data_IF_589594045359
#
_entry.id   IF_589594045359
#
_cell.length_a   1.000
_cell.length_b   1.000
_cell.length_c   1.000
_cell.angle_alpha   90.00
_cell.angle_beta   90.00
_cell.angle_gamma   90.00
#
_symmetry.space_group_name_H-M   'P 1'
#
loop_
_entity.id
_entity.type
_entity.pdbx_description
1 polymer ?
#
# COMPACT_ATOMS: atom_id res chain seq x y z
N UNK A 1 7.49 20.54 -25.85
CA UNK A 1 7.91 19.24 -25.85
C UNK A 1 6.86 18.52 -24.53
N UNK A 2 6.61 17.04 -25.08
CA UNK A 2 5.91 15.79 -24.64
C UNK A 2 6.51 15.82 -22.79
N UNK A 3 6.13 16.25 -21.79
CA UNK A 3 6.14 16.32 -20.78
C UNK A 3 6.72 14.39 -20.33
N UNK A 4 7.65 14.16 -19.68
CA UNK A 4 8.09 13.04 -18.78
C UNK A 4 7.23 12.22 -18.15
N UNK A 5 6.46 11.36 -18.14
CA UNK A 5 5.41 10.44 -17.66
C UNK A 5 5.71 10.99 -16.15
N UNK A 6 6.89 10.48 -15.55
CA UNK A 6 7.07 10.62 -13.94
C UNK A 6 7.03 11.64 -12.96
N UNK A 7 6.94 12.83 -13.71
CA UNK A 7 7.11 14.18 -13.58
C UNK A 7 5.01 14.78 -13.51
N UNK A 8 4.48 14.19 -14.28
CA UNK A 8 2.89 14.50 -14.51
C UNK A 8 2.39 14.22 -12.94
N UNK A 9 1.08 15.04 -12.49
CA UNK A 9 0.30 14.90 -11.52
C UNK A 9 -0.23 13.42 -11.67
N UNK A 10 -0.70 12.83 -12.81
CA UNK A 10 -1.49 11.77 -12.82
C UNK A 10 -1.74 11.22 -15.02
N UNK A 11 -1.52 10.28 -15.18
CA UNK A 11 -1.15 9.91 -16.03
C UNK A 11 -3.06 8.92 -16.57
N UNK A 12 -3.49 9.08 -17.73
CA UNK A 12 -4.57 8.31 -18.55
C UNK A 12 -3.98 7.26 -19.02
N UNK A 13 -5.26 6.30 -19.91
CA UNK A 13 -5.07 5.32 -20.58
C UNK A 13 -4.50 5.24 -21.63
N UNK A 14 -4.67 6.74 -22.41
CA UNK A 14 -3.52 6.91 -23.55
C UNK A 14 -2.64 7.53 -23.66
N UNK A 15 -2.13 7.85 -21.93
CA UNK A 15 -0.61 8.34 -21.87
C UNK A 15 0.01 6.27 -21.18
N UNK A 16 -0.74 5.69 -20.95
CA UNK A 16 -0.02 4.21 -20.42
C UNK A 16 0.05 3.59 -21.52
N UNK A 17 -0.74 3.88 -22.89
CA UNK A 17 -0.88 2.70 -24.30
C UNK A 17 0.32 2.89 -24.97
N UNK A 18 0.81 4.62 -25.22
CA UNK A 18 1.85 5.10 -25.64
C UNK A 18 3.00 5.36 -25.07
N UNK A 19 3.23 4.80 -23.81
CA UNK A 19 4.64 4.11 -23.64
C UNK A 19 5.10 3.05 -24.29
N UNK A 20 6.02 2.89 -24.77
CA UNK A 20 7.08 2.05 -25.75
C UNK A 20 6.99 1.09 -25.39
N UNK A 21 7.25 0.81 -24.06
CA UNK A 21 7.25 -1.25 -23.31
C UNK A 21 5.63 -1.52 -23.06
N UNK A 22 4.67 -0.91 -23.49
CA UNK A 22 3.54 -1.36 -23.14
C UNK A 22 2.82 -1.39 -24.79
N UNK A 23 2.02 -2.21 -25.03
CA UNK A 23 1.26 -2.77 -25.99
C UNK A 23 0.51 -1.29 -26.49
N UNK A 24 0.53 -1.02 -27.70
CA UNK A 24 -0.31 0.10 -27.86
C UNK A 24 -2.43 -0.54 -28.40
N UNK A 25 -2.55 -1.57 -27.89
CA UNK A 25 -3.77 -2.22 -28.66
C UNK A 25 -3.80 -3.02 -26.71
N UNK A 26 -4.08 -2.91 -26.00
CA UNK A 26 -3.92 -4.05 -25.22
C UNK A 26 -5.19 -4.64 -24.84
N UNK A 27 -5.39 -5.57 -24.49
CA UNK A 27 -6.77 -6.40 -24.08
C UNK A 27 -7.44 -6.01 -22.73
N UNK A 28 -7.26 -4.47 -22.51
CA UNK A 28 -7.31 -4.06 -20.95
C UNK A 28 -7.67 -2.54 -21.20
N UNK A 29 -8.66 -2.30 -19.99
CA UNK A 29 -8.61 -0.39 -19.76
C UNK A 29 -8.00 -0.14 -18.84
N UNK A 30 -6.63 0.85 -18.61
CA UNK A 30 -6.00 1.36 -17.33
C UNK A 30 -6.79 2.37 -16.74
N UNK A 31 -6.95 2.48 -15.96
CA UNK A 31 -8.09 3.59 -15.26
C UNK A 31 -7.13 3.81 -13.78
N UNK A 32 -6.93 5.42 -14.03
CA UNK A 32 -6.29 6.05 -12.86
C UNK A 32 -6.69 5.04 -11.07
N UNK A 33 -5.79 4.75 -10.48
CA UNK A 33 -6.29 4.31 -9.20
C UNK A 33 -6.63 5.47 -8.33
N UNK A 34 -7.36 5.66 -7.40
CA UNK A 34 -7.29 7.13 -6.79
C UNK A 34 -7.06 7.07 -5.57
N UNK A 35 -5.51 5.95 -4.90
CA UNK A 35 -5.00 6.13 -3.60
C UNK A 35 -3.51 5.96 -4.89
N UNK A 36 -3.63 7.16 -5.38
CA UNK A 36 -1.78 7.36 -6.16
C UNK A 36 -0.58 7.71 -5.17
N UNK A 37 0.36 6.62 -4.84
CA UNK A 37 1.24 7.66 -3.89
C UNK A 37 2.17 8.89 -5.08
N UNK A 38 2.90 9.23 -3.36
CA UNK A 38 4.11 10.67 -4.37
C UNK A 38 5.05 9.40 -4.89
N UNK A 39 5.63 8.30 -5.06
CA UNK A 39 6.44 7.57 -5.16
C UNK A 39 6.20 6.73 -7.00
N UNK A 40 4.86 6.95 -7.25
CA UNK A 40 4.22 5.75 -8.45
C UNK A 40 3.21 6.07 -8.81
N UNK A 41 2.87 6.21 -10.55
CA UNK A 41 1.80 6.05 -10.87
C UNK A 41 1.47 4.67 -10.76
N UNK A 42 0.05 4.70 -10.38
CA UNK A 42 -0.99 3.28 -9.69
C UNK A 42 -1.96 3.39 -10.47
N UNK A 43 -2.60 2.36 -11.58
CA UNK A 43 -3.33 2.16 -12.54
C UNK A 43 -3.85 0.96 -12.10
N UNK A 44 -5.44 0.99 -12.62
CA UNK A 44 -6.18 0.18 -12.34
C UNK A 44 -6.43 -0.74 -13.71
N UNK A 45 -6.13 -2.21 -13.82
CA UNK A 45 -6.10 -2.62 -14.84
C UNK A 45 -7.40 -3.29 -14.57
N UNK A 46 -8.55 -3.47 -15.84
CA UNK A 46 -9.65 -3.14 -16.10
C UNK A 46 -10.07 -4.39 -16.93
N UNK A 47 -10.84 -5.06 -17.24
CA UNK A 47 -11.51 -5.96 -18.33
C UNK A 47 -12.44 -5.02 -19.15
N UNK A 48 -12.55 -4.56 -20.31
CA UNK A 48 -13.01 -3.77 -20.89
C UNK A 48 -14.69 -3.99 -21.29
N UNK A 49 -14.94 -4.94 -21.00
CA UNK A 49 -16.47 -5.59 -20.68
C UNK A 49 -16.91 -5.41 -19.39
N UNK A 50 -16.20 -5.69 -18.51
CA UNK A 50 -16.86 -4.91 -17.04
C UNK A 50 -16.88 -3.29 -17.11
N UNK A 51 -15.86 -2.58 -17.61
CA UNK A 51 -16.06 -0.86 -18.29
C UNK A 51 -17.37 -0.69 -18.84
N UNK A 52 -17.47 -1.25 -20.25
CA UNK A 52 -18.34 -1.70 -20.64
C UNK A 52 -20.04 -1.49 -19.97
N UNK A 53 -20.20 -2.33 -19.21
CA UNK A 53 -20.86 -2.99 -18.28
C UNK A 53 -21.32 -1.38 -16.90
N UNK A 54 -20.28 -0.88 -16.75
CA UNK A 54 -19.97 0.25 -15.44
C UNK A 54 -20.78 1.11 -16.36
N UNK A 55 -20.10 1.65 -17.97
CA UNK A 55 -21.04 2.65 -18.31
C UNK A 55 -22.25 2.43 -18.90
N UNK A 56 -22.90 1.48 -18.98
CA UNK A 56 -24.09 1.57 -19.99
C UNK A 56 -24.68 0.74 -18.69
N UNK A 57 -24.60 0.21 -17.50
CA UNK A 57 -25.68 -0.33 -17.00
C UNK A 57 -26.08 -1.66 -17.27
N UNK A 58 -26.32 -2.55 -16.48
CA UNK A 58 -27.28 -3.73 -16.48
C UNK A 58 -28.53 -3.75 -15.73
N UNK A 59 -29.40 -4.40 -16.33
CA UNK A 59 -30.91 -4.90 -15.78
C UNK A 59 -30.40 -5.82 -14.77
N UNK A 60 -30.74 -5.59 -13.41
CA UNK A 60 -31.20 -6.12 -12.22
C UNK A 60 -31.96 -6.25 -11.71
N UNK A 61 -33.22 -7.24 -11.62
CA UNK A 61 -34.17 -7.38 -11.08
C UNK A 61 -35.34 -5.85 -11.76
N UNK A 62 -35.43 -5.60 -12.17
CA UNK A 62 -36.13 -4.85 -13.19
C UNK A 62 -35.52 -2.90 -13.07
N UNK A 63 -34.54 -3.14 -12.19
CA UNK A 63 -33.62 -1.80 -11.96
C UNK A 63 -32.66 -1.61 -12.79
N UNK A 64 -31.78 -0.40 -13.31
CA UNK A 64 -30.84 -0.54 -14.23
C UNK A 64 -29.45 -0.16 -13.26
N UNK A 65 -28.43 -0.97 -12.89
CA UNK A 65 -27.33 -0.86 -11.90
C UNK A 65 -25.97 -0.63 -12.48
N UNK A 66 -25.39 0.10 -12.37
CA UNK A 66 -23.82 0.53 -12.89
C UNK A 66 -23.04 -0.01 -12.33
N UNK A 67 -22.16 -1.24 -11.96
CA UNK A 67 -21.47 -1.86 -11.03
C UNK A 67 -20.03 -1.18 -11.86
N UNK A 68 -19.39 -0.96 -10.58
CA UNK A 68 -18.08 -0.50 -11.00
C UNK A 68 -17.12 -1.71 -11.27
N UNK A 69 -16.11 -1.41 -12.32
CA UNK A 69 -15.68 -2.83 -13.07
C UNK A 69 -14.76 -2.79 -11.92
N UNK A 70 -13.90 -4.22 -11.46
CA UNK A 70 -13.10 -3.89 -10.48
C UNK A 70 -12.21 -4.60 -11.09
N UNK A 71 -10.65 -4.00 -10.32
CA UNK A 71 -9.51 -4.29 -11.00
C UNK A 71 -8.87 -5.73 -10.90
N UNK A 72 -8.57 -6.26 -11.80
CA UNK A 72 -7.81 -6.97 -11.69
C UNK A 72 -6.39 -7.48 -11.30
N UNK A 73 -5.78 -6.38 -11.66
CA UNK A 73 -4.64 -6.28 -11.17
C UNK A 73 -4.31 -4.78 -10.91
N UNK A 74 -3.42 -4.10 -10.37
CA UNK A 74 -2.91 -3.00 -10.47
C UNK A 74 -1.59 -2.99 -11.40
N UNK A 75 -1.56 -2.20 -12.26
CA UNK A 75 -0.24 -1.73 -12.95
C UNK A 75 0.70 -0.56 -12.05
N UNK A 76 1.91 -0.21 -11.84
CA UNK A 76 2.22 0.66 -11.03
C UNK A 76 3.84 1.07 -11.95
N UNK A 77 3.99 2.10 -12.37
CA UNK A 77 5.43 2.97 -12.51
C UNK A 77 5.74 3.82 -11.57
N UNK A 78 6.57 3.44 -11.12
CA UNK A 78 7.81 4.15 -10.57
C UNK A 78 8.28 5.60 -11.18
N UNK A 79 8.18 6.80 -10.23
CA UNK A 79 8.57 7.92 -10.81
C UNK A 79 10.06 7.99 -10.68
N UNK A 80 10.73 7.52 -9.33
CA UNK A 80 12.17 8.02 -9.08
C UNK A 80 12.86 7.57 -10.57
N UNK A 81 14.08 8.35 -10.83
CA UNK A 81 14.82 8.50 -12.09
C UNK A 81 15.90 7.06 -11.70
N UNK A 82 16.03 6.19 -12.07
CA UNK A 82 16.84 5.16 -11.94
C UNK A 82 18.41 5.24 -12.82
N UNK A 83 19.19 5.99 -12.33
CA UNK A 83 20.45 6.15 -13.17
C UNK A 83 21.06 5.16 -13.83
N UNK A 84 21.00 3.98 -13.21
CA UNK A 84 21.89 2.61 -13.54
C UNK A 84 20.79 1.36 -13.07
N UNK A 85 21.46 0.09 -13.56
CA UNK A 85 20.54 -0.94 -13.33
C UNK A 85 20.78 -1.58 -12.03
N UNK A 86 21.75 -1.17 -10.89
CA UNK A 86 21.98 -1.61 -10.30
C UNK A 86 21.50 -0.79 -9.42
N UNK A 87 20.74 0.32 -9.64
CA UNK A 87 20.02 1.24 -8.43
C UNK A 87 18.31 0.75 -8.85
N UNK A 88 18.21 0.49 -9.77
CA UNK A 88 16.76 -0.75 -10.16
C UNK A 88 16.41 -1.86 -9.55
N UNK A 89 17.92 -2.92 -9.37
CA UNK A 89 18.28 -3.78 -8.67
C UNK A 89 17.53 -3.57 -7.31
N UNK A 90 18.78 -2.72 -7.26
CA UNK A 90 18.49 -2.12 -5.59
C UNK A 90 17.05 -1.82 -4.64
N UNK A 91 16.65 -1.26 -5.57
CA UNK A 91 14.91 -0.98 -5.38
C UNK A 91 14.06 -2.57 -5.45
N UNK A 92 14.37 -3.40 -6.11
CA UNK A 92 13.52 -4.72 -6.21
C UNK A 92 14.14 -5.63 -5.37
N UNK A 93 15.40 -5.31 -4.63
CA UNK A 93 15.83 -6.27 -3.87
C UNK A 93 15.25 -5.64 -2.17
N UNK A 94 14.64 -4.44 -1.81
CA UNK A 94 13.94 -3.86 -0.88
C UNK A 94 12.29 -4.34 -1.04
N UNK A 95 12.09 -4.94 -2.17
CA UNK A 95 10.45 -5.31 -2.52
C UNK A 95 10.50 -6.42 -2.15
N UNK A 96 11.39 -7.28 -2.65
CA UNK A 96 11.66 -8.77 -2.25
C UNK A 96 12.30 -8.98 -0.88
N UNK A 97 13.04 -8.02 -0.20
CA UNK A 97 12.86 -8.23 1.32
C UNK A 97 11.93 -7.83 1.94
N UNK A 98 10.49 -7.57 1.81
CA UNK A 98 8.72 -7.32 2.12
C UNK A 98 8.56 -8.55 1.72
N UNK A 99 8.62 -9.29 0.64
CA UNK A 99 8.24 -10.19 0.20
C UNK A 99 8.89 -11.59 1.10
N UNK A 100 9.96 -11.50 1.67
CA UNK A 100 10.71 -12.59 2.28
C UNK A 100 9.71 -12.79 3.35
N UNK A 101 9.01 -11.94 4.41
CA UNK A 101 8.51 -11.89 5.82
C UNK A 101 6.94 -11.46 5.69
N UNK A 102 6.33 -11.40 4.65
CA UNK A 102 5.22 -11.00 4.47
C UNK A 102 4.55 -11.83 3.38
N UNK A 103 5.04 -12.39 2.56
CA UNK A 103 4.41 -13.32 1.56
C UNK A 103 3.73 -14.69 2.35
N UNK A 104 3.80 -15.45 1.86
CA UNK A 104 2.24 -14.86 0.63
C UNK A 104 0.91 -14.18 0.98
N UNK A 105 1.12 -14.22 2.72
CA UNK A 105 -0.29 -14.33 3.45
C UNK A 105 -0.49 -12.91 3.94
N UNK A 106 0.27 -11.74 3.45
CA UNK A 106 0.08 -10.38 4.11
C UNK A 106 0.61 -8.59 3.09
N UNK A 107 0.87 -9.64 1.67
CA UNK A 107 1.58 -8.55 1.02
C UNK A 107 0.59 -8.84 -0.01
N UNK A 108 0.28 -7.61 -0.75
CA UNK A 108 -0.04 -7.79 -2.31
C UNK A 108 0.62 -8.11 -3.21
N UNK A 109 0.95 -9.88 -3.77
CA UNK A 109 1.80 -10.17 -4.64
C UNK A 109 2.18 -9.37 -6.07
N UNK A 110 3.88 -8.64 -6.06
CA UNK A 110 3.61 -8.23 -7.18
C UNK A 110 4.83 -8.58 -7.78
N UNK A 111 4.85 -8.77 -9.63
CA UNK A 111 6.24 -8.98 -10.58
C UNK A 111 6.26 -7.29 -11.14
N UNK A 112 7.62 -7.16 -10.34
CA UNK A 112 8.50 -6.37 -11.20
C UNK A 112 8.98 -6.22 -11.85
N UNK A 113 9.39 -5.15 -13.13
CA UNK A 113 9.93 -5.55 -14.13
C UNK A 113 10.96 -4.05 -14.47
N UNK A 114 11.97 -3.97 -15.04
CA UNK A 114 13.12 -3.25 -15.51
C UNK A 114 12.73 -2.84 -17.30
N UNK A 115 12.36 -1.71 -17.67
CA UNK A 115 12.21 -1.43 -18.97
C UNK A 115 12.74 -0.47 -19.85
N UNK A 116 13.36 -0.46 -20.61
CA UNK A 116 13.98 0.48 -21.18
C UNK A 116 12.55 1.57 -21.49
N UNK A 117 13.12 2.94 -21.12
CA UNK A 117 11.37 3.92 -21.37
C UNK A 117 12.35 4.43 -22.46
N UNK A 118 11.29 5.12 -23.26
CA UNK A 118 11.61 6.35 -24.52
C UNK A 118 10.98 7.91 -24.04
N UNK A 119 11.80 8.35 -23.04
CA UNK A 119 11.57 9.66 -22.45
C UNK A 119 11.79 10.73 -23.34
N UNK A 120 11.12 11.85 -23.54
CA UNK A 120 11.61 13.45 -24.05
C UNK A 120 13.02 13.83 -24.33
N UNK A 121 14.32 12.96 -23.20
CA UNK A 121 15.31 13.31 -23.28
C UNK A 121 16.11 12.57 -23.60
N UNK A 122 15.21 11.48 -24.18
CA UNK A 122 16.08 9.87 -24.83
C UNK A 122 15.73 8.64 -23.80
N UNK A 123 16.76 7.66 -24.32
CA UNK A 123 16.46 6.75 -23.49
C UNK A 123 16.97 6.63 -22.06
N UNK A 124 15.80 5.61 -21.52
CA UNK A 124 16.65 5.78 -19.83
C UNK A 124 15.81 4.52 -19.32
N UNK A 125 15.83 4.00 -17.96
CA UNK A 125 14.93 3.02 -17.41
C UNK A 125 14.15 3.45 -16.83
N UNK A 126 12.84 2.76 -16.65
CA UNK A 126 12.21 2.81 -15.52
C UNK A 126 11.10 1.01 -14.73
N UNK A 127 11.22 1.62 -13.72
CA UNK A 127 10.92 0.29 -12.92
C UNK A 127 9.29 0.39 -12.72
N UNK A 128 8.27 -0.44 -13.25
CA UNK A 128 7.18 -0.80 -13.40
C UNK A 128 6.79 -2.18 -12.71
N UNK A 129 5.76 -2.16 -12.31
CA UNK A 129 5.26 -3.37 -11.41
C UNK A 129 3.67 -3.79 -11.53
N UNK A 130 3.42 -5.24 -12.09
CA UNK A 130 2.02 -5.55 -11.42
C UNK A 130 1.64 -6.14 -10.39
N UNK A 131 1.11 -5.78 -9.72
CA UNK A 131 0.44 -6.01 -8.25
C UNK A 131 -0.96 -6.93 -8.38
N UNK A 132 -0.81 -7.54 -7.46
CA UNK A 132 -2.43 -8.44 -7.20
C UNK A 132 -3.56 -6.98 -6.42
N UNK A 133 -4.43 -6.94 -6.83
CA UNK A 133 -5.19 -6.44 -6.56
C UNK A 133 -6.13 -6.74 -5.04
N UNK A 134 -5.78 -6.41 -4.07
CA UNK A 134 -6.57 -6.73 -2.65
C UNK A 134 -7.80 -5.96 -2.57
N UNK A 135 -9.18 -6.68 -2.84
CA UNK A 135 -10.07 -6.32 -1.81
C UNK A 135 -10.38 -6.53 -0.19
N UNK A 136 -11.16 -5.53 0.02
CA UNK A 136 -11.09 -5.64 1.77
C UNK A 136 -11.37 -3.68 1.75
N UNK A 137 -11.52 -3.28 3.49
CA UNK A 137 -11.45 -2.36 3.41
C UNK A 137 -9.92 -1.47 3.74
N UNK A 138 -10.21 -0.73 3.99
CA UNK A 138 -8.97 0.19 4.45
C UNK A 138 -8.84 0.15 6.15
N UNK A 139 -7.31 -0.32 6.90
CA UNK A 139 -6.78 -0.48 8.24
C UNK A 139 -6.19 0.34 7.99
N UNK A 140 -6.77 1.76 8.59
CA UNK A 140 -5.94 2.73 9.04
C UNK A 140 -5.92 3.04 10.25
N UNK A 141 -4.74 3.14 10.88
CA UNK A 141 -3.64 3.06 12.07
C UNK A 141 -4.31 4.40 12.77
N UNK A 142 -4.55 5.59 11.90
CA UNK A 142 -4.90 6.99 12.53
C UNK A 142 -6.19 7.25 12.77
N UNK A 143 -6.89 6.17 12.15
CA UNK A 143 -8.57 6.04 13.10
C UNK A 143 -9.10 6.55 14.18
N UNK A 144 -10.07 6.74 14.80
CA UNK A 144 -10.60 7.59 15.83
C UNK A 144 -10.93 6.25 16.84
N UNK A 145 -11.72 5.40 15.70
CA UNK A 145 -12.03 3.75 16.44
C UNK A 145 -10.89 3.08 17.64
N UNK A 146 -11.38 3.03 18.54
CA UNK A 146 -10.75 2.14 19.49
C UNK A 146 -10.65 0.80 19.27
N UNK A 147 -10.37 0.05 20.02
CA UNK A 147 -10.47 -1.72 20.35
C UNK A 147 -11.61 -2.08 20.19
N UNK A 148 -12.49 -2.02 20.43
CA UNK A 148 -14.03 -2.22 20.54
C UNK A 148 -14.73 -1.81 19.67
N UNK A 149 -14.54 -1.02 18.98
CA UNK A 149 -15.49 0.00 18.01
C UNK A 149 -14.69 -0.35 16.53
N UNK A 150 -13.59 -0.88 16.08
CA UNK A 150 -13.00 -0.91 15.08
C UNK A 150 -13.16 -2.03 14.34
N UNK A 151 -12.88 -3.34 14.73
CA UNK A 151 -13.40 -4.43 14.24
C UNK A 151 -14.57 -4.77 14.12
N UNK A 152 -15.76 -4.28 14.62
CA UNK A 152 -17.28 -4.32 14.18
C UNK A 152 -17.22 -3.15 13.14
N UNK A 153 -16.96 -1.88 12.95
CA UNK A 153 -17.06 -1.05 12.02
C UNK A 153 -16.48 -1.42 10.67
N UNK A 154 -15.30 -2.18 10.38
CA UNK A 154 -14.95 -2.83 9.21
C UNK A 154 -15.94 -3.73 8.87
N UNK A 155 -16.40 -4.99 9.71
CA UNK A 155 -17.24 -5.74 9.40
C UNK A 155 -17.95 -5.55 9.28
N UNK A 156 -18.89 -4.52 9.36
CA UNK A 156 -20.47 -4.05 9.29
C UNK A 156 -19.86 -3.08 7.68
N UNK A 157 -19.04 -2.49 7.65
CA UNK A 157 -18.43 -1.95 6.02
C UNK A 157 -18.67 -3.24 4.99
N UNK A 158 -17.83 -3.93 5.35
CA UNK A 158 -17.61 -5.30 4.56
C UNK A 158 -18.61 -5.86 4.81
N UNK A 159 -19.69 -6.47 5.26
CA UNK A 159 -21.19 -6.68 4.99
C UNK A 159 -22.15 -6.16 4.07
N UNK A 160 -21.84 -4.64 4.11
CA UNK A 160 -22.97 -3.56 3.01
C UNK A 160 -22.41 -3.81 1.73
N UNK A 161 -20.90 -3.73 1.58
CA UNK A 161 -20.38 -4.23 -0.19
C UNK A 161 -20.91 -5.58 -0.50
N UNK A 162 -20.24 -6.77 0.56
CA UNK A 162 -20.76 -8.09 0.21
C UNK A 162 -22.13 -8.51 0.52
N UNK A 163 -22.97 -8.98 -0.42
CA UNK A 163 -24.32 -9.92 -0.29
C UNK A 163 -24.48 -10.69 0.56
N UNK A 164 -22.64 -11.63 0.93
CA UNK A 164 -22.94 -12.50 2.49
C UNK A 164 -21.48 -12.74 2.24
N UNK A 165 -21.28 -12.32 3.79
CA UNK A 165 -20.06 -12.64 4.25
C UNK A 165 -19.45 -13.96 4.82
N UNK A 166 -18.57 -14.37 4.79
CA UNK A 166 -18.55 -16.05 4.59
C UNK A 166 -18.05 -16.44 6.15
N UNK A 167 -17.97 -15.73 7.03
CA UNK A 167 -17.88 -15.84 8.55
C UNK A 167 -18.52 -14.83 9.32
N UNK A 168 -19.28 -15.46 10.76
CA UNK A 168 -19.94 -14.72 11.36
C UNK A 168 -19.10 -13.43 11.87
N UNK A 169 -19.59 -12.37 12.58
CA UNK A 169 -18.96 -11.34 13.19
C UNK A 169 -18.61 -11.64 13.90
N UNK A 170 -18.30 -12.74 14.93
CA UNK A 170 -17.80 -13.07 15.89
C UNK A 170 -16.07 -13.69 15.74
N UNK A 171 -16.71 -14.52 14.80
CA UNK A 171 -15.45 -15.58 13.67
C UNK A 171 -14.81 -14.62 12.84
N UNK A 172 -14.88 -13.90 12.47
CA UNK A 172 -14.43 -12.68 11.39
C UNK A 172 -13.29 -12.03 12.43
N UNK A 173 -13.75 -11.67 13.71
CA UNK A 173 -13.08 -10.97 14.64
C UNK A 173 -11.82 -11.69 15.15
N UNK A 174 -12.21 -12.63 15.71
CA UNK A 174 -10.90 -14.06 16.00
C UNK A 174 -10.39 -14.10 14.95
N UNK A 175 -10.46 -14.26 13.77
CA UNK A 175 -9.57 -14.63 12.78
C UNK A 175 -8.66 -13.39 12.17
N UNK A 176 -9.27 -12.18 12.33
CA UNK A 176 -8.83 -11.05 12.44
C UNK A 176 -7.08 -10.22 13.56
N UNK A 177 -7.96 -11.28 14.58
CA UNK A 177 -6.69 -11.00 15.74
C UNK A 177 -5.59 -12.05 15.21
N UNK A 178 -6.18 -13.07 15.28
CA UNK A 178 -4.90 -14.31 14.89
C UNK A 178 -4.25 -13.84 13.58
N UNK A 179 -4.69 -13.29 12.79
CA UNK A 179 -3.59 -13.46 11.39
C UNK A 179 -3.12 -11.61 11.73
N UNK A 180 -3.55 -10.52 12.64
CA UNK A 180 -2.61 -9.51 12.47
C UNK A 180 -2.03 -9.98 13.51
N UNK A 181 -1.85 -10.36 14.48
CA UNK A 181 -0.95 -11.03 15.47
C UNK A 181 0.91 -11.75 14.55
N UNK A 182 0.59 -12.58 14.11
CA UNK A 182 1.44 -13.10 13.07
C UNK A 182 1.66 -11.73 11.62
N UNK A 183 0.69 -11.29 11.59
CA UNK A 183 1.36 -10.11 10.83
C UNK A 183 2.61 -9.07 11.50
N UNK A 184 1.84 -8.90 12.86
CA UNK A 184 2.38 -7.99 13.41
C UNK A 184 3.79 -8.81 13.74
N UNK A 185 4.00 -9.94 14.30
CA UNK A 185 4.82 -10.44 14.62
C UNK A 185 6.03 -10.72 13.41
N UNK A 186 5.38 -10.92 12.26
CA UNK A 186 6.25 -10.78 10.89
C UNK A 186 6.97 -9.45 10.61
N UNK A 187 6.26 -8.00 10.90
CA UNK A 187 6.93 -6.82 10.90
C UNK A 187 8.00 -6.68 11.45
N UNK A 188 8.13 -6.86 13.18
CA UNK A 188 8.85 -6.63 13.92
C UNK A 188 9.70 -7.35 13.73
N UNK A 189 10.10 -9.44 13.00
CA UNK A 189 11.43 -9.97 12.37
C UNK A 189 11.75 -9.48 11.72
N UNK A 190 10.99 -8.51 10.64
CA UNK A 190 11.83 -7.97 9.68
C UNK A 190 12.62 -6.55 9.92
N UNK A 191 11.91 -5.77 11.46
CA UNK A 191 12.71 -4.68 12.01
C UNK A 191 13.85 -5.49 12.25
N UNK A 192 14.31 -6.27 12.75
CA UNK A 192 15.14 -6.73 13.79
C UNK A 192 16.22 -7.66 13.02
N UNK A 193 15.85 -8.38 12.29
CA UNK A 193 16.30 -9.07 11.13
C UNK A 193 17.33 -8.64 10.06
N UNK A 194 16.23 -7.87 9.55
CA UNK A 194 16.30 -6.83 7.85
C UNK A 194 16.62 -5.48 7.93
N UNK A 195 16.53 -5.00 9.45
CA UNK A 195 16.91 -3.61 9.94
C UNK A 195 15.68 -2.66 8.47
N UNK A 196 15.23 -3.19 8.30
CA UNK A 196 13.63 -2.19 7.13
C UNK A 196 12.20 -2.70 8.15
N UNK A 197 11.55 -1.80 7.48
CA UNK A 197 9.76 -1.21 7.75
C UNK A 197 9.30 -1.05 6.70
N UNK A 198 8.24 -1.96 5.84
CA UNK A 198 7.25 -0.98 4.98
C UNK A 198 6.56 0.24 5.78
N UNK A 199 6.06 0.92 4.80
CA UNK A 199 4.98 1.92 4.77
C UNK A 199 3.86 1.86 5.28
N UNK A 200 3.73 1.80 6.99
CA UNK A 200 2.56 1.16 7.75
C UNK A 200 1.74 2.68 8.17
N UNK A 201 1.97 3.87 7.81
CA UNK A 201 1.63 4.98 7.58
C UNK A 201 0.47 5.31 7.10
N UNK A 202 0.74 5.23 5.81
CA UNK A 202 -0.27 5.76 4.59
C UNK A 202 -1.75 5.11 4.50
N UNK A 203 -2.28 6.09 4.37
CA UNK A 203 -3.74 6.15 4.50
C UNK A 203 -3.84 5.04 3.16
N UNK A 204 -4.69 3.89 3.34
CA UNK A 204 -4.78 2.90 2.59
C UNK A 204 -3.65 2.05 2.60
N UNK A 205 -2.73 2.12 2.75
CA UNK A 205 -1.27 0.92 2.44
C UNK A 205 -1.85 -0.19 3.05
N UNK A 206 -2.57 -0.43 4.14
CA UNK A 206 -2.97 -1.75 4.25
C UNK A 206 -4.82 -1.94 3.91
N UNK A 207 -4.90 -3.04 3.67
CA UNK A 207 -6.44 -3.56 3.48
C UNK A 207 -6.48 -4.65 4.57
N UNK A 208 -7.73 -4.66 4.97
CA UNK A 208 -8.08 -5.75 5.38
C UNK A 208 -9.58 -6.23 4.87
N UNK A 209 -8.69 -7.76 4.30
CA UNK A 209 -9.71 -8.39 3.61
C UNK A 209 -10.97 -8.87 4.16
N UNK A 210 -11.88 -9.58 3.33
CA UNK A 210 -13.60 -10.18 3.81
C UNK A 210 -12.66 -11.62 4.67
N UNK A 211 -11.77 -12.15 4.40
CA UNK A 211 -11.14 -13.65 4.71
C UNK A 211 -10.55 -12.90 6.24
N UNK A 212 -10.54 -11.83 6.75
CA UNK A 212 -9.65 -11.62 7.91
C UNK A 212 -8.12 -11.56 8.20
N UNK A 213 -7.48 -11.18 6.96
CA UNK A 213 -6.18 -10.86 6.78
C UNK A 213 -5.48 -9.34 6.36
N UNK A 214 -4.94 -8.87 7.18
CA UNK A 214 -4.30 -8.10 7.29
C UNK A 214 -3.36 -7.93 5.74
N UNK A 215 -3.56 -6.92 4.91
CA UNK A 215 -2.48 -7.37 3.30
C UNK A 215 -2.12 -5.61 3.54
N UNK A 216 -0.60 -5.95 3.21
CA UNK A 216 0.14 -4.74 2.69
C UNK A 216 -0.02 -4.22 1.20
N UNK A 217 -0.67 -3.15 0.75
CA UNK A 217 -0.73 -3.34 -0.51
C UNK A 217 -0.03 -2.47 -0.99
N UNK A 218 0.84 -1.11 -0.62
CA UNK A 218 1.75 -0.50 -0.74
C UNK A 218 2.85 -0.67 -0.50
N UNK A 219 4.01 -1.48 -1.60
CA UNK A 219 5.16 -2.06 -0.89
C UNK A 219 6.26 -1.16 -1.72
N UNK A 220 6.06 0.04 -1.87
CA UNK A 220 6.86 1.07 -2.85
C UNK A 220 7.93 1.94 -1.75
N UNK A 221 7.36 1.67 -0.64
CA UNK A 221 7.88 2.76 0.50
C UNK A 221 8.54 1.74 1.74
N UNK A 222 9.56 1.04 1.52
CA UNK A 222 10.43 0.52 2.55
C UNK A 222 11.35 1.64 3.00
N UNK A 223 11.63 1.75 4.19
CA UNK A 223 12.39 2.78 5.24
C UNK A 223 13.48 1.39 5.85
N UNK A 224 14.94 2.18 6.03
CA UNK A 224 15.43 1.51 6.88
C UNK A 224 15.27 1.72 8.55
N UNK A 225 15.20 0.84 9.51
CA UNK A 225 14.77 0.75 10.52
C UNK A 225 16.32 0.70 11.06
N UNK A 226 16.87 2.16 11.64
CA UNK A 226 18.30 1.71 11.93
C UNK A 226 17.78 2.65 13.81
N UNK A 227 18.59 1.38 14.68
CA UNK A 227 18.25 2.27 16.00
C UNK A 227 19.01 3.47 16.70
N UNK A 228 19.76 3.90 15.76
CA UNK A 228 20.32 5.11 16.15
C UNK A 228 19.46 6.29 16.38
N UNK A 229 19.88 7.13 17.39
CA UNK A 229 19.36 8.48 17.91
C UNK A 229 18.71 9.07 16.98
N UNK A 230 19.56 9.90 15.78
CA UNK A 230 18.65 10.60 14.97
C UNK A 230 17.15 9.75 13.95
N UNK A 231 16.68 10.80 13.77
CA UNK A 231 15.40 10.13 13.17
C UNK A 231 15.79 10.77 11.53
N UNK A 232 15.80 9.57 10.75
CA UNK A 232 15.57 9.57 8.82
C UNK A 232 14.77 9.52 8.82
N UNK A 233 14.87 10.71 7.38
CA UNK A 233 13.93 11.16 6.42
C UNK A 233 14.21 10.05 5.06
N UNK A 234 12.98 10.05 4.82
CA UNK A 234 12.96 9.74 3.50
C UNK A 234 13.56 10.61 2.06
N UNK A 235 13.40 10.59 0.95
CA UNK A 235 14.03 11.29 0.13
C UNK A 235 12.48 12.34 -0.18
N UNK A 236 11.58 12.60 0.60
CA UNK A 236 10.33 13.49 0.52
C UNK A 236 10.56 14.57 2.11
N UNK A 237 12.06 14.22 2.99
CA UNK A 237 11.77 14.61 4.09
C UNK A 237 11.00 14.13 4.65
N UNK A 238 10.45 13.07 4.95
CA UNK A 238 9.41 12.41 5.80
C UNK A 238 9.95 10.95 6.67
N UNK A 239 9.49 11.32 7.80
CA UNK A 239 9.93 10.34 9.10
C UNK A 239 9.50 8.81 8.64
N UNK A 240 9.49 8.32 8.08
CA UNK A 240 8.37 7.13 7.51
C UNK A 240 8.91 5.58 8.12
N UNK A 241 10.33 5.83 8.57
CA UNK A 241 10.61 4.51 9.64
C UNK A 241 9.48 4.79 10.75
N UNK A 242 10.02 5.94 11.73
CA UNK A 242 9.34 6.31 12.97
C UNK A 242 7.67 6.06 12.73
N UNK A 243 7.17 6.75 11.85
CA UNK A 243 5.51 6.51 11.43
C UNK A 243 5.11 5.86 11.22
N UNK A 244 6.18 4.57 10.64
CA UNK A 244 5.54 3.10 10.74
C UNK A 244 5.72 2.50 12.03
N UNK A 245 6.54 2.61 12.44
CA UNK A 245 6.47 1.97 13.72
C UNK A 245 5.09 2.28 15.04
N UNK A 246 4.82 3.84 14.82
CA UNK A 246 4.18 4.60 14.97
C UNK A 246 2.51 3.79 14.68
N UNK A 247 2.42 3.62 13.36
CA UNK A 247 1.47 3.40 13.27
C UNK A 247 1.21 1.24 13.30
N UNK A 248 2.24 0.66 13.35
CA UNK A 248 2.51 -0.73 13.90
C UNK A 248 1.63 -0.32 15.31
N UNK A 249 2.23 0.08 16.50
CA UNK A 249 1.86 0.12 17.55
C UNK A 249 0.41 0.07 17.60
N UNK A 250 -0.38 1.39 17.42
CA UNK A 250 -1.59 2.30 17.33
C UNK A 250 -2.38 0.54 16.74
N UNK A 251 -1.74 0.09 15.48
CA UNK A 251 -2.41 -1.33 15.04
C UNK A 251 -2.45 -2.11 15.99
N UNK A 252 -1.66 -2.48 16.60
CA UNK A 252 -1.45 -3.80 17.64
C UNK A 252 -2.33 -3.52 19.02
N UNK A 253 -2.39 -2.02 19.11
CA UNK A 253 -3.31 -1.84 20.53
C UNK A 253 -4.51 -1.70 19.78
N UNK A 254 -5.11 -1.39 18.93
CA UNK A 254 -6.49 -1.43 18.36
C UNK A 254 -7.15 -2.50 18.01
N UNK A 255 -6.13 -3.78 17.33
CA UNK A 255 -7.11 -5.20 16.55
C UNK A 255 -6.88 -5.98 17.93
N UNK A 256 -5.39 -6.09 18.69
CA UNK A 256 -5.31 -6.76 19.72
C UNK A 256 -6.42 -6.48 20.81
N UNK A 257 -6.51 -5.67 21.38
CA UNK A 257 -7.29 -5.07 22.22
C UNK A 257 -6.79 -4.59 23.74
N UNK A 258 -5.67 -4.30 23.52
CA UNK A 258 -4.83 -4.47 24.98
C UNK A 258 -3.75 -3.56 24.71
N UNK A 259 -2.76 -2.75 25.69
CA UNK A 259 -1.54 -2.04 25.48
C UNK A 259 -0.47 -2.36 24.90
N UNK A 260 0.09 -2.17 24.05
CA UNK A 260 1.45 -2.53 23.52
C UNK A 260 2.37 -2.64 24.83
N UNK A 261 3.04 -3.76 24.62
CA UNK A 261 4.58 -4.07 25.41
C UNK A 261 5.13 -2.89 25.66
N UNK A 262 5.47 -2.23 26.91
CA UNK A 262 6.46 -1.37 26.95
C UNK A 262 7.90 -1.42 26.59
N UNK A 263 8.16 -2.17 27.02
CA UNK A 263 9.70 -3.51 27.13
C UNK A 263 9.78 -4.08 25.34
N UNK A 264 8.91 -4.51 24.73
CA UNK A 264 9.15 -4.06 23.22
C UNK A 264 10.48 -3.52 22.52
N UNK A 265 11.12 -3.90 22.27
CA UNK A 265 12.59 -3.58 22.05
C UNK A 265 12.37 -2.39 20.89
N UNK A 266 11.56 -2.44 20.24
CA UNK A 266 11.24 -1.61 18.69
C UNK A 266 10.48 -0.74 19.48
N UNK A 267 9.23 -0.54 20.69
CA UNK A 267 8.47 0.29 20.83
C UNK A 267 9.26 1.14 21.78
N UNK A 268 10.32 0.75 22.83
CA UNK A 268 11.03 1.40 23.46
C UNK A 268 11.78 2.04 22.82
N UNK A 269 12.78 1.88 21.99
CA UNK A 269 13.32 2.57 20.89
C UNK A 269 13.00 3.80 20.44
N UNK A 270 11.79 3.33 19.49
CA UNK A 270 10.94 4.37 18.65
C UNK A 270 9.89 5.25 18.90
N UNK A 271 9.52 4.78 20.11
CA UNK A 271 8.44 5.85 20.85
C UNK A 271 8.77 6.40 22.24
N UNK A 272 10.11 6.36 22.51
CA UNK A 272 10.65 7.33 23.66
C UNK A 272 10.20 9.07 23.58
N UNK A 273 9.50 9.00 24.37
CA UNK A 273 9.10 10.55 24.40
C UNK A 273 10.02 11.64 23.76
N UNK A 274 10.66 11.62 23.87
CA UNK A 274 12.00 12.47 23.02
C UNK A 274 12.33 12.57 22.05
N UNK A 275 12.25 11.03 21.43
CA UNK A 275 12.09 10.53 19.96
C UNK A 275 10.31 11.12 19.36
N UNK A 276 9.69 11.08 19.94
CA UNK A 276 8.15 11.36 19.32
C UNK A 276 8.08 12.82 18.98
N UNK A 277 8.84 13.21 20.27
CA UNK A 277 8.62 14.97 19.76
C UNK A 277 9.80 15.35 19.10
N UNK A 278 10.49 14.89 18.65
CA UNK A 278 11.52 15.22 17.56
C UNK A 278 10.34 14.62 16.07
N UNK A 279 10.36 13.77 16.19
CA UNK A 279 9.31 12.89 14.65
C UNK A 279 8.33 14.32 14.73
N UNK A 280 7.39 14.51 15.51
CA UNK A 280 6.20 15.60 15.48
C UNK A 280 6.29 16.74 15.21
N UNK A 281 7.87 17.69 15.19
CA UNK A 281 8.61 18.41 15.13
C UNK A 281 8.71 18.41 13.44
N UNK A 282 9.57 17.16 13.12
CA UNK A 282 9.76 16.93 11.61
C UNK A 282 8.21 16.85 10.59
N UNK A 283 7.43 15.90 11.33
CA UNK A 283 6.33 15.93 10.58
C UNK A 283 5.25 17.31 10.30
N UNK A 284 5.29 18.11 11.54
CA UNK A 284 4.60 19.39 11.12
C UNK A 284 5.68 20.45 10.00
N UNK A 285 6.84 20.48 9.89
CA UNK A 285 7.63 21.07 9.12
C UNK A 285 7.06 20.30 7.57
N UNK A 286 7.06 19.06 7.55
CA UNK A 286 6.86 18.85 6.04
C UNK A 286 5.23 18.71 5.62
N UNK A 287 4.63 19.20 6.84
CA UNK A 287 3.50 19.66 5.80
C UNK A 287 3.10 21.32 5.97
N UNK A 288 3.94 21.90 6.16
CA UNK A 288 3.95 23.48 6.18
C UNK A 288 4.39 23.63 4.28
N UNK A 289 5.13 22.52 4.40
CA UNK A 289 5.83 22.99 2.96
C UNK A 289 4.67 23.03 1.92
#
# INVERSE_FOLDING_TARGET
MPEDIRNRPSISHADATALNFVRSSPPCVFRRHFRQGLRSHIMEILDPADVEIERSGTLIDGIRMFPKATPRRMFRIFRSRLKTLDNAMAEIGRVKTVERYLAPDFIATSTECIVDYRGPYGWDLVLCGFQEYVEGEILDPWTLLDARELLPALYDTLGHRERTLPLTRDEWIRTVRQNSRRFIESIKRMVDEAGHIPDLAGAGNLILTVAGNPCLVDINNISRADFHPAVHLDEKGYPVCDKSIEALALIEEKILGGPVDPHEKIYRRFLSPERRDAVKAIEARFWKK
#
